data_IF_093736013715
#
_entry.id   IF_093736013715
#
_cell.length_a   1.000
_cell.length_b   1.000
_cell.length_c   1.000
_cell.angle_alpha   90.00
_cell.angle_beta   90.00
_cell.angle_gamma   90.00
#
_symmetry.space_group_name_H-M   'P 1'
#
loop_
_entity.id
_entity.type
_entity.pdbx_description
1 polymer ?
#
# COMPACT_ATOMS: atom_id res chain seq x y z
N UNK A 1 -21.06 10.07 -6.47
CA UNK A 1 -20.04 9.42 -5.34
C UNK A 1 -19.30 10.05 -4.26
N UNK A 2 -19.39 10.03 -3.04
CA UNK A 2 -18.79 10.86 -1.96
C UNK A 2 -17.28 10.54 -2.39
N UNK A 3 -16.30 11.49 -1.86
CA UNK A 3 -15.01 11.55 -1.93
C UNK A 3 -14.40 10.16 -1.32
N UNK A 4 -15.09 10.33 0.01
CA UNK A 4 -14.89 8.80 0.97
C UNK A 4 -15.22 7.52 1.02
N UNK A 5 -16.03 7.17 -0.40
CA UNK A 5 -16.65 5.82 -0.65
C UNK A 5 -15.46 5.77 -1.57
N UNK A 6 -14.90 6.29 -2.79
CA UNK A 6 -13.85 5.85 -3.47
C UNK A 6 -12.52 5.54 -2.78
N UNK A 7 -12.01 6.41 -1.83
CA UNK A 7 -10.49 5.87 -1.12
C UNK A 7 -11.21 4.81 -0.58
N UNK A 8 -12.46 4.66 0.56
CA UNK A 8 -12.59 3.23 0.96
C UNK A 8 -12.65 2.29 0.44
N UNK A 9 -12.91 2.18 -0.74
CA UNK A 9 -13.04 1.06 -1.68
C UNK A 9 -11.90 0.71 -2.44
N UNK A 10 -10.68 1.74 -2.57
CA UNK A 10 -9.26 1.52 -2.84
C UNK A 10 -8.90 0.91 -1.66
N UNK A 11 -8.88 0.74 -0.50
CA UNK A 11 -8.43 0.27 0.48
C UNK A 11 -9.10 -0.91 0.63
N UNK A 12 -10.41 -1.16 0.53
CA UNK A 12 -10.67 -2.63 0.24
C UNK A 12 -9.81 -3.21 -0.22
N UNK A 13 -10.18 -2.85 -1.82
CA UNK A 13 -9.39 -3.76 -2.81
C UNK A 13 -7.96 -3.81 -2.13
N UNK A 14 -7.44 -2.98 -2.08
CA UNK A 14 -5.94 -3.42 -1.62
C UNK A 14 -5.86 -4.28 -0.41
N UNK A 15 -6.50 -4.42 0.49
CA UNK A 15 -6.55 -5.18 1.72
C UNK A 15 -7.14 -6.63 1.06
N UNK A 16 -7.90 -6.78 0.16
CA UNK A 16 -8.54 -7.93 -0.41
C UNK A 16 -7.34 -9.21 -1.24
N UNK A 17 -6.38 -8.14 -2.06
CA UNK A 17 -5.57 -8.30 -3.15
C UNK A 17 -4.52 -8.97 -1.88
N UNK A 18 -3.98 -7.95 -0.43
CA UNK A 18 -2.88 -8.38 0.42
C UNK A 18 -3.24 -9.91 0.96
N UNK A 19 -4.08 -9.74 1.43
CA UNK A 19 -4.69 -11.13 1.70
C UNK A 19 -4.74 -12.44 0.92
N UNK A 20 -4.98 -12.43 -0.17
CA UNK A 20 -5.04 -13.26 -1.21
C UNK A 20 -3.75 -13.64 -1.37
N UNK A 21 -3.10 -12.66 -1.56
CA UNK A 21 -1.27 -13.32 -1.42
C UNK A 21 -0.51 -13.33 -0.79
N UNK A 22 -0.73 -13.33 0.66
CA UNK A 22 -0.27 -13.40 1.91
C UNK A 22 -0.39 -14.97 2.11
N UNK A 23 -2.16 -15.59 2.07
CA UNK A 23 -2.18 -16.71 1.86
C UNK A 23 -1.26 -17.90 0.65
N UNK A 24 -1.53 -17.20 -0.33
CA UNK A 24 -0.21 -17.91 -1.09
C UNK A 24 1.01 -17.88 -0.54
N UNK A 25 1.86 -16.54 -0.03
CA UNK A 25 3.32 -16.92 0.06
C UNK A 25 3.27 -17.06 1.53
N UNK A 26 2.82 -17.40 1.81
CA UNK A 26 3.23 -17.84 3.70
C UNK A 26 1.64 -18.62 4.40
N UNK A 27 0.99 -19.32 3.72
CA UNK A 27 -0.19 -20.11 3.63
C UNK A 27 -0.81 -20.00 4.84
N UNK A 28 -0.58 -18.63 5.66
CA UNK A 28 -1.70 -17.65 6.07
C UNK A 28 -3.13 -16.66 5.97
N UNK A 29 -4.22 -17.55 6.34
CA UNK A 29 -5.64 -17.28 6.00
C UNK A 29 -5.81 -15.79 7.35
N UNK A 30 -5.77 -14.75 6.65
CA UNK A 30 -6.28 -14.04 7.15
C UNK A 30 -7.92 -13.31 6.90
N UNK A 31 -8.54 -13.20 7.81
CA UNK A 31 -10.52 -12.40 7.60
C UNK A 31 -9.91 -10.78 8.03
N UNK A 32 -11.06 -10.08 7.38
CA UNK A 32 -11.67 -8.65 7.78
C UNK A 32 -11.73 -8.82 9.11
N UNK A 33 -11.40 -8.42 10.59
CA UNK A 33 -12.21 -8.19 11.68
C UNK A 33 -12.77 -6.55 11.86
N UNK A 34 -12.00 -5.87 11.38
CA UNK A 34 -12.83 -4.32 11.06
C UNK A 34 -11.67 -3.76 10.30
N UNK A 35 -12.95 -2.56 9.50
CA UNK A 35 -12.17 -1.21 8.90
C UNK A 35 -12.52 -0.33 9.47
N UNK A 36 -11.97 0.32 10.31
CA UNK A 36 -11.90 1.93 11.04
C UNK A 36 -12.20 2.73 9.61
N UNK A 37 -11.86 2.70 8.25
CA UNK A 37 -11.86 4.01 7.80
C UNK A 37 -11.40 5.05 8.22
N UNK A 38 -12.17 6.16 7.72
CA UNK A 38 -12.13 7.85 8.44
C UNK A 38 -12.15 8.56 9.82
N UNK A 39 -13.28 7.37 10.33
CA UNK A 39 -13.57 7.79 11.95
C UNK A 39 -12.63 7.35 12.69
N UNK A 40 -11.51 6.45 12.24
CA UNK A 40 -10.42 5.88 13.02
C UNK A 40 -9.20 7.03 13.41
N UNK A 41 -9.58 8.03 14.31
CA UNK A 41 -8.64 8.95 14.10
C UNK A 41 -7.63 8.20 15.04
N UNK A 42 -6.36 8.03 14.87
CA UNK A 42 -4.98 7.46 15.57
C UNK A 42 -5.12 6.07 15.57
N UNK A 43 -6.37 5.81 14.41
CA UNK A 43 -6.60 3.82 14.13
C UNK A 43 -5.89 3.45 12.98
N UNK A 44 -5.35 2.59 12.92
CA UNK A 44 -4.91 1.44 11.37
C UNK A 44 -6.34 1.52 10.43
N UNK A 45 -5.99 1.25 9.00
CA UNK A 45 -7.23 1.14 8.37
C UNK A 45 -7.65 -0.32 8.82
N UNK A 46 -7.70 -0.83 8.92
CA UNK A 46 -8.08 -2.47 9.25
C UNK A 46 -7.14 -3.09 10.11
N UNK A 47 -7.81 -3.92 10.91
CA UNK A 47 -7.53 -4.91 12.04
C UNK A 47 -7.82 -6.65 11.25
N UNK A 48 -6.80 -7.31 11.08
CA UNK A 48 -6.94 -8.40 10.32
C UNK A 48 -6.32 -9.37 11.16
N UNK A 49 -7.67 -10.59 11.34
CA UNK A 49 -7.46 -11.93 12.08
C UNK A 49 -7.59 -13.50 11.64
N UNK A 50 -5.87 -13.51 11.78
CA UNK A 50 -5.32 -15.12 11.55
C UNK A 50 -5.87 -16.09 12.60
N UNK A 51 -5.35 -17.15 12.45
CA UNK A 51 -5.55 -18.19 13.24
C UNK A 51 -5.07 -18.20 14.57
N UNK A 52 -3.96 -17.66 14.34
CA UNK A 52 -3.29 -17.40 15.59
C UNK A 52 -2.56 -15.49 16.29
N UNK A 53 -2.89 -15.20 15.53
CA UNK A 53 -2.28 -13.57 15.05
C UNK A 53 -3.68 -12.71 15.03
N UNK A 54 -3.65 -11.94 15.35
CA UNK A 54 -4.75 -10.67 15.17
C UNK A 54 -3.50 -9.27 14.53
N UNK A 55 -3.24 -8.86 13.33
CA UNK A 55 -2.25 -7.78 12.96
C UNK A 55 -3.47 -6.58 12.16
N UNK A 56 -2.56 -5.11 12.73
CA UNK A 56 -3.69 -4.11 12.34
C UNK A 56 -2.55 -4.14 10.61
N UNK A 57 -3.48 -3.56 9.84
CA UNK A 57 -2.83 -2.93 8.63
C UNK A 57 -3.71 -1.47 8.38
N UNK A 58 -2.11 -0.06 8.02
CA UNK A 58 -2.35 0.61 7.70
C UNK A 58 -2.63 -0.21 5.82
N UNK A 59 -3.11 1.35 5.31
CA UNK A 59 -3.29 1.06 3.92
C UNK A 59 -2.65 2.75 3.09
N UNK A 60 -2.30 2.55 1.94
CA UNK A 60 -1.60 3.81 1.01
C UNK A 60 -1.26 3.25 -0.09
N UNK A 61 -1.87 4.31 -1.01
CA UNK A 61 -1.43 4.01 -2.28
C UNK A 61 -0.05 4.98 -2.29
N UNK A 62 0.65 4.24 -3.83
CA UNK A 62 2.02 5.18 -4.13
C UNK A 62 1.44 5.76 -5.70
N UNK A 63 1.51 6.72 -6.11
CA UNK A 63 1.16 7.32 -7.17
C UNK A 63 2.78 7.65 -7.32
N UNK A 64 2.81 8.08 -8.88
CA UNK A 64 3.87 8.67 -9.44
C UNK A 64 4.31 10.12 -9.32
N UNK A 65 2.78 11.05 -9.08
CA UNK A 65 2.44 12.13 -8.83
C UNK A 65 1.06 12.62 -8.47
N UNK A 66 0.73 14.10 -8.31
CA UNK A 66 -0.54 14.08 -7.85
C UNK A 66 -1.43 14.06 -9.54
N UNK A 67 -1.09 14.25 -10.76
CA UNK A 67 -1.71 14.06 -11.59
C UNK A 67 -2.38 12.35 -12.05
N UNK A 68 -1.63 11.66 -11.83
CA UNK A 68 -1.78 10.43 -11.93
C UNK A 68 -2.63 10.11 -10.89
N UNK A 69 -2.51 10.12 -9.89
CA UNK A 69 -3.48 10.30 -8.61
C UNK A 69 -4.95 11.01 -8.92
N UNK A 70 -4.81 11.88 -9.80
CA UNK A 70 -6.47 12.52 -10.08
C UNK A 70 -7.10 11.81 -11.44
N UNK A 71 -5.75 11.43 -11.97
CA UNK A 71 -6.55 10.27 -13.21
C UNK A 71 -6.90 9.20 -12.59
N UNK A 72 -6.33 8.50 -11.88
CA UNK A 72 -6.49 6.73 -11.30
C UNK A 72 -7.87 7.49 -10.19
N UNK A 73 -8.25 8.58 -9.81
CA UNK A 73 -9.41 8.64 -9.19
C UNK A 73 -10.40 9.23 -10.04
N UNK A 74 -10.30 9.51 -11.53
CA UNK A 74 -11.46 9.66 -12.32
C UNK A 74 -11.84 11.35 -12.23
N UNK A 75 -10.18 12.00 -11.84
CA UNK A 75 -10.59 13.54 -11.69
C UNK A 75 -10.26 13.99 -12.65
N UNK A 76 -9.54 13.47 -14.06
CA UNK A 76 -9.17 14.02 -15.23
C UNK A 76 -9.22 13.19 -16.28
N UNK A 77 -9.57 13.20 -17.95
CA UNK A 77 -10.00 12.93 -18.53
C UNK A 77 -8.64 12.40 -19.48
N UNK A 78 -7.23 12.80 -19.79
CA UNK A 78 -6.46 12.91 -20.22
C UNK A 78 -4.91 12.51 -19.41
N UNK A 79 -4.11 11.78 -19.82
CA UNK A 79 -2.87 11.46 -18.99
C UNK A 79 -1.86 12.62 -19.98
N UNK A 80 -0.99 12.99 -19.42
CA UNK A 80 -0.42 13.66 -19.72
C UNK A 80 1.38 12.95 -20.30
N UNK A 81 1.94 13.06 -21.63
CA UNK A 81 2.74 11.92 -22.02
C UNK A 81 4.04 12.73 -21.17
N UNK A 82 3.88 12.30 -19.88
CA UNK A 82 5.27 12.71 -19.10
C UNK A 82 6.00 11.38 -19.34
N UNK A 83 7.50 11.33 -19.19
CA UNK A 83 8.39 10.42 -19.18
C UNK A 83 8.28 10.38 -17.38
N UNK A 84 7.79 9.19 -17.03
CA UNK A 84 8.23 8.48 -16.02
C UNK A 84 9.46 7.95 -15.37
N UNK A 85 10.21 8.38 -14.29
CA UNK A 85 11.53 8.09 -13.87
C UNK A 85 11.09 6.99 -12.84
N UNK A 86 11.73 5.78 -12.51
CA UNK A 86 11.98 5.06 -11.43
C UNK A 86 12.30 5.80 -10.19
N UNK A 87 13.48 6.57 -10.53
CA UNK A 87 14.54 7.23 -9.16
C UNK A 87 13.01 8.29 -8.68
N UNK A 88 12.26 8.94 -9.16
CA UNK A 88 11.06 9.62 -8.86
C UNK A 88 10.39 8.93 -7.70
N UNK A 89 10.23 7.63 -8.73
CA UNK A 89 8.66 6.93 -8.31
C UNK A 89 9.51 6.10 -6.74
N UNK A 90 10.99 5.88 -6.58
CA UNK A 90 11.60 5.78 -5.23
C UNK A 90 11.58 6.86 -4.36
N UNK A 91 11.77 8.05 -4.60
CA UNK A 91 11.82 9.27 -4.01
C UNK A 91 10.33 9.79 -3.23
N UNK A 92 9.29 9.32 -4.00
CA UNK A 92 7.82 9.44 -3.54
C UNK A 92 7.52 8.66 -2.78
N UNK A 93 7.97 7.24 -3.15
CA UNK A 93 7.95 5.82 -1.84
C UNK A 93 8.59 6.29 -0.34
N UNK A 94 9.88 6.77 -0.27
CA UNK A 94 10.93 7.28 0.43
C UNK A 94 9.32 8.44 1.43
N UNK A 95 8.90 8.96 0.76
CA UNK A 95 8.90 10.47 1.55
C UNK A 95 7.26 10.01 1.92
N UNK A 96 6.36 9.13 1.21
CA UNK A 96 5.34 8.47 1.57
C UNK A 96 5.64 7.38 2.89
N UNK A 97 6.84 6.95 2.82
CA UNK A 97 7.20 5.67 4.25
C UNK A 97 7.56 6.75 5.25
N UNK A 98 7.89 8.11 5.15
CA UNK A 98 8.05 8.75 6.11
C UNK A 98 7.56 9.53 6.78
N UNK A 99 6.18 9.55 5.77
CA UNK A 99 5.17 10.40 6.49
C UNK A 99 3.72 9.64 7.51
N UNK A 100 3.92 8.18 6.64
CA UNK A 100 3.34 7.22 7.31
C UNK A 100 4.32 6.92 8.75
N UNK A 101 5.41 6.99 8.91
CA UNK A 101 6.01 6.72 10.02
C UNK A 101 6.22 7.85 11.14
N UNK A 102 5.55 9.18 11.19
CA UNK A 102 5.17 10.13 11.74
C UNK A 102 3.23 9.60 12.55
N UNK A 103 3.13 9.09 12.16
CA UNK A 103 1.76 8.72 12.86
C UNK A 103 1.64 7.91 13.86
N UNK A 104 1.17 8.14 14.88
CA UNK A 104 1.08 7.48 16.52
C UNK A 104 -0.42 6.43 16.41
N UNK A 105 -0.27 5.92 16.46
CA UNK A 105 -1.69 4.32 16.82
C UNK A 105 -1.92 3.95 17.88
N UNK A 106 -3.05 4.28 18.32
CA UNK A 106 -3.96 3.48 19.60
C UNK A 106 -4.19 2.03 19.57
N UNK A 107 -3.35 1.29 19.44
CA UNK A 107 -3.27 -0.16 18.61
C UNK A 107 -1.70 -0.71 19.22
N UNK A 108 -2.05 -1.33 20.54
CA UNK A 108 -0.96 -2.51 20.83
C UNK A 108 0.13 -3.27 20.59
N UNK A 109 -0.65 -3.82 19.19
CA UNK A 109 -0.23 -5.07 18.13
C UNK A 109 0.71 -4.54 17.58
N UNK A 110 1.06 -6.21 16.41
CA UNK A 110 1.36 -5.74 15.36
C UNK A 110 1.02 -4.64 14.13
N UNK A 111 1.85 -4.05 13.53
CA UNK A 111 1.02 -2.94 12.79
C UNK A 111 1.75 -3.63 11.26
N UNK A 112 1.13 -3.34 10.32
CA UNK A 112 2.26 -3.99 9.06
C UNK A 112 1.63 -2.40 8.16
N UNK A 113 2.56 -2.13 7.24
CA UNK A 113 2.04 -1.07 6.27
C UNK A 113 1.70 -1.56 4.92
N UNK A 114 1.01 -1.23 4.24
CA UNK A 114 0.44 -2.05 3.12
C UNK A 114 0.67 -0.39 2.48
N UNK A 115 1.47 -0.80 1.02
CA UNK A 115 1.57 0.08 0.01
C UNK A 115 1.09 -0.47 -1.39
N UNK A 116 0.13 0.29 -1.94
CA UNK A 116 -0.10 0.11 -3.17
C UNK A 116 0.23 0.81 -4.14
N UNK A 117 0.88 -0.15 -5.05
CA UNK A 117 1.76 0.84 -6.07
C UNK A 117 0.68 0.97 -7.57
N UNK A 118 -0.27 2.33 -7.45
CA UNK A 118 -1.59 2.29 -7.99
C UNK A 118 -0.76 2.54 -9.72
N UNK A 119 0.50 3.42 -9.96
CA UNK A 119 1.32 3.38 -11.51
C UNK A 119 1.11 1.84 -11.96
N UNK A 120 1.13 1.98 -13.59
CA UNK A 120 0.13 1.02 -14.27
C UNK A 120 2.06 1.20 -14.67
N UNK A 121 3.20 1.89 -14.65
CA UNK A 121 4.50 2.01 -15.69
C UNK A 121 5.40 0.98 -14.45
N UNK A 122 4.86 1.14 -13.40
CA UNK A 122 6.39 0.14 -12.84
C UNK A 122 5.55 -0.91 -12.03
N UNK A 123 6.43 -2.51 -12.50
CA UNK A 123 6.48 -3.34 -12.25
C UNK A 123 7.45 -3.48 -11.37
N UNK A 124 7.77 -4.79 -10.22
CA UNK A 124 8.21 -5.25 -8.82
C UNK A 124 9.78 -5.11 -9.27
N UNK A 125 9.89 -5.69 -10.35
CA UNK A 125 11.42 -5.52 -10.53
C UNK A 125 12.08 -4.40 -11.12
N UNK A 126 11.18 -3.05 -11.00
CA UNK A 126 11.91 -1.93 -11.39
C UNK A 126 12.47 -1.53 -9.22
N UNK A 127 11.35 -1.64 -8.50
CA UNK A 127 11.93 -2.00 -7.03
C UNK A 127 12.73 -2.35 -6.18
N UNK A 128 12.81 -3.95 -6.87
CA UNK A 128 14.00 -4.81 -6.35
C UNK A 128 15.58 -4.40 -7.33
N UNK A 129 14.93 -4.06 -8.32
CA UNK A 129 16.89 -2.99 -8.69
C UNK A 129 17.52 -1.75 -7.78
N UNK A 130 16.30 -1.74 -7.06
CA UNK A 130 16.63 0.12 -6.62
C UNK A 130 16.20 0.04 -5.21
N UNK A 131 17.08 -1.54 -4.55
CA UNK A 131 15.82 -1.47 -3.03
C UNK A 131 16.77 -1.11 -2.06
N UNK A 132 18.11 -0.86 -2.44
CA UNK A 132 19.18 0.18 -1.76
C UNK A 132 18.87 1.44 -1.60
N UNK A 133 17.71 2.28 -2.16
CA UNK A 133 17.43 3.58 -2.38
C UNK A 133 16.28 3.03 -2.04
N UNK A 134 15.58 2.24 -1.09
CA UNK A 134 14.27 2.37 -0.26
C UNK A 134 14.53 2.18 0.95
N UNK A 135 14.25 3.89 1.68
CA UNK A 135 14.51 3.83 3.30
C UNK A 135 13.30 3.53 3.94
N UNK A 136 13.64 2.16 4.98
CA UNK A 136 13.00 1.87 5.54
C UNK A 136 13.80 1.67 6.98
N UNK A 137 14.32 2.82 7.48
CA UNK A 137 15.12 2.98 8.43
C UNK A 137 14.39 3.40 9.09
N UNK A 138 13.98 3.90 10.59
CA UNK A 138 13.82 4.64 11.60
C UNK A 138 11.75 4.47 11.61
N UNK A 139 11.63 3.67 10.42
CA UNK A 139 10.26 2.24 10.80
C UNK A 139 9.76 1.85 11.54
N UNK A 140 9.72 2.37 12.97
CA UNK A 140 9.64 1.30 14.63
C UNK A 140 8.59 1.39 14.63
N UNK A 141 7.43 1.70 14.10
CA UNK A 141 6.23 1.83 14.64
C UNK A 141 5.58 0.40 13.14
N UNK A 142 6.05 0.66 12.79
CA UNK A 142 5.56 -0.58 11.31
C UNK A 142 6.34 -2.35 11.69
N UNK A 143 5.95 -3.52 11.56
CA UNK A 143 6.90 -4.48 12.21
C UNK A 143 6.98 -5.32 10.50
N UNK A 144 6.04 -5.16 9.44
CA UNK A 144 6.57 -5.01 7.96
C UNK A 144 6.23 -3.91 7.25
N UNK A 145 6.73 -3.77 5.95
CA UNK A 145 6.34 -2.84 4.73
C UNK A 145 5.82 -3.56 3.82
N UNK A 146 4.95 -3.68 3.31
CA UNK A 146 4.45 -4.40 1.84
C UNK A 146 4.16 -3.75 0.64
N UNK A 147 4.48 -3.95 -0.64
CA UNK A 147 4.54 -2.86 -1.66
C UNK A 147 3.77 -4.13 -2.29
N UNK A 148 2.41 -3.51 -2.87
CA UNK A 148 1.66 -4.77 -3.70
C UNK A 148 1.37 -4.25 -5.16
N UNK A 149 2.08 -4.74 -6.44
CA UNK A 149 1.94 -4.18 -7.53
C UNK A 149 1.54 -4.94 -8.13
N UNK A 150 0.85 -4.37 -9.46
CA UNK A 150 0.36 -5.21 -10.89
C UNK A 150 1.57 -5.97 -11.07
N UNK A 151 0.69 -7.08 -11.51
CA UNK A 151 1.70 -8.51 -11.92
C UNK A 151 1.43 -7.97 -13.66
N UNK A 152 2.27 -7.74 -14.70
CA UNK A 152 2.61 -7.49 -16.35
C UNK A 152 1.71 -8.68 -16.83
N UNK A 153 1.74 -9.85 -16.60
CA UNK A 153 1.49 -10.87 -17.09
C UNK A 153 0.30 -11.51 -17.36
N UNK A 154 -0.29 -11.30 -15.37
CA UNK A 154 -1.60 -11.28 -15.21
C UNK A 154 -2.02 -10.05 -15.56
N UNK A 155 -2.32 -9.12 -15.27
CA UNK A 155 -2.83 -7.48 -15.02
C UNK A 155 -3.33 -7.81 -13.59
N UNK A 156 -3.28 -8.86 -12.63
CA UNK A 156 -3.78 -8.53 -11.34
C UNK A 156 -3.05 -7.94 -10.33
N UNK A 157 -3.13 -7.41 -9.12
CA UNK A 157 -2.24 -7.37 -8.12
C UNK A 157 -2.47 -8.43 -7.50
N UNK A 158 -1.16 -8.98 -7.90
CA UNK A 158 -0.36 -10.30 -7.11
C UNK A 158 1.01 -10.40 -6.81
N UNK A 159 1.57 -9.15 -7.38
CA UNK A 159 3.11 -9.36 -6.98
C UNK A 159 3.30 -8.26 -5.79
N UNK A 160 3.90 -9.18 -4.48
CA UNK A 160 3.57 -8.40 -3.68
C UNK A 160 5.52 -8.82 -3.19
N UNK A 161 5.94 -7.86 -2.50
CA UNK A 161 7.42 -7.22 -2.10
C UNK A 161 7.30 -7.00 -0.50
N UNK A 162 7.85 -7.62 0.06
CA UNK A 162 8.32 -7.01 1.38
C UNK A 162 9.64 -6.49 1.73
N UNK A 163 9.39 -5.34 1.96
CA UNK A 163 10.50 -4.09 1.76
C UNK A 163 11.25 -3.74 3.47
N UNK A 164 10.56 -4.15 4.61
CA UNK A 164 10.73 -4.84 6.03
C UNK A 164 10.18 -5.91 6.56
#
# INVERSE_FOLDING_TARGET
MALNDEKKLLEEAAIHWFIKNIKKLCGIQYHVKKHYGEDGISKPDFILTGHEEEIAVEVTHLFYDEHEARLLLGKLDHVPDEIQFVSTMIDTLNDLIANKVGKKYDYQGRIDLLIRCASPAFAIHHFIKNSVHINTDNTYNFHHIWLLLRNVETGEWSDLLQLK
#
